data_IF_660061265214
#
_entry.id   IF_660061265214
#
_cell.length_a   1.000
_cell.length_b   1.000
_cell.length_c   1.000
_cell.angle_alpha   90.00
_cell.angle_beta   90.00
_cell.angle_gamma   90.00
#
_symmetry.space_group_name_H-M   'P 1'
#
loop_
_entity.id
_entity.type
_entity.pdbx_description
1 polymer ?
#
# COMPACT_ATOMS: atom_id res chain seq x y z
N UNK A 1 -1.64 0.95 -9.91
CA UNK A 1 -2.64 -0.31 -9.72
C UNK A 1 -3.46 -0.69 -11.21
N UNK A 2 -4.19 0.42 -11.57
CA UNK A 2 -5.33 0.16 -12.47
C UNK A 2 -4.52 -0.34 -13.83
N UNK A 3 -2.80 -0.25 -13.95
CA UNK A 3 -2.19 -0.71 -15.81
C UNK A 3 -1.94 -1.84 -15.39
N UNK A 4 -1.19 -2.26 -14.11
CA UNK A 4 -1.04 -3.69 -13.72
C UNK A 4 -1.92 -4.47 -13.76
N UNK A 5 -3.32 -4.59 -13.07
CA UNK A 5 -4.09 -5.17 -13.03
C UNK A 5 -4.59 -5.52 -14.35
N UNK A 6 -4.64 -4.26 -15.39
CA UNK A 6 -5.52 -4.17 -16.78
C UNK A 6 -4.84 -5.46 -17.61
N UNK A 7 -2.93 -5.23 -17.72
CA UNK A 7 -1.82 -6.18 -17.78
C UNK A 7 -2.55 -7.36 -17.91
N UNK A 8 -2.34 -7.60 -16.44
CA UNK A 8 -3.12 -9.51 -15.83
C UNK A 8 -3.81 -9.41 -16.33
N UNK A 9 -5.04 -8.95 -16.21
CA UNK A 9 -6.69 -9.46 -16.92
C UNK A 9 -6.26 -10.15 -18.58
N UNK A 10 -5.13 -9.74 -18.79
CA UNK A 10 -4.90 -9.83 -20.64
C UNK A 10 -3.89 -11.53 -20.82
N UNK A 11 -3.09 -11.22 -19.77
CA UNK A 11 -1.51 -12.29 -20.29
C UNK A 11 -2.09 -13.10 -18.86
N UNK A 12 -2.53 -12.92 -17.62
CA UNK A 12 -2.29 -13.61 -16.36
C UNK A 12 -3.52 -13.86 -15.79
N UNK A 13 -4.86 -13.94 -16.36
CA UNK A 13 -6.02 -13.48 -15.59
C UNK A 13 -6.22 -13.67 -14.09
N UNK A 14 -6.37 -15.19 -13.47
CA UNK A 14 -6.48 -15.83 -12.63
C UNK A 14 -5.45 -15.50 -11.64
N UNK A 15 -4.43 -14.86 -12.03
CA UNK A 15 -2.86 -14.26 -11.13
C UNK A 15 -4.34 -13.48 -10.22
N UNK A 16 -4.77 -12.72 -10.33
CA UNK A 16 -5.29 -11.47 -9.70
C UNK A 16 -6.46 -12.02 -8.51
N UNK A 17 -6.54 -13.59 -8.08
CA UNK A 17 -7.63 -13.66 -7.25
C UNK A 17 -6.81 -14.75 -6.60
N UNK A 18 -5.35 -14.91 -6.25
CA UNK A 18 -4.42 -15.57 -5.54
C UNK A 18 -3.97 -14.82 -4.31
N UNK A 19 -3.32 -13.41 -4.40
CA UNK A 19 -3.50 -12.43 -3.46
C UNK A 19 -4.31 -11.84 -3.47
N UNK A 20 -4.86 -11.21 -1.86
CA UNK A 20 -5.78 -10.19 -1.52
C UNK A 20 -5.56 -8.40 -2.02
N UNK A 21 -3.98 -8.94 -2.39
CA UNK A 21 -4.21 -7.37 -3.56
C UNK A 21 -2.60 -7.40 -4.19
N UNK A 22 -2.64 -7.33 -5.47
CA UNK A 22 -1.11 -7.53 -6.25
C UNK A 22 -0.34 -6.91 -5.85
N UNK A 23 -0.30 -5.70 -4.99
CA UNK A 23 1.12 -4.88 -4.56
C UNK A 23 1.13 -5.12 -3.32
N UNK A 24 0.73 -6.42 -2.95
CA UNK A 24 1.69 -7.14 -1.84
C UNK A 24 3.17 -7.29 -2.15
N UNK A 25 4.09 -7.04 -1.35
CA UNK A 25 5.42 -7.41 -1.45
C UNK A 25 5.95 -8.88 -2.37
N UNK A 26 5.50 -9.72 -2.06
CA UNK A 26 5.38 -11.09 -2.27
C UNK A 26 4.82 -10.95 -3.44
N UNK A 27 3.80 -10.34 -3.77
CA UNK A 27 2.65 -10.70 -5.54
C UNK A 27 4.07 -9.78 -6.39
N UNK A 28 4.39 -8.46 -6.12
CA UNK A 28 5.14 -7.63 -6.54
C UNK A 28 6.43 -8.69 -7.19
N UNK A 29 7.41 -9.32 -5.84
CA UNK A 29 8.96 -10.01 -6.21
C UNK A 29 8.28 -11.08 -7.39
N UNK A 30 6.91 -12.20 -6.96
CA UNK A 30 6.87 -12.93 -8.32
C UNK A 30 6.55 -12.10 -9.58
N UNK A 31 6.05 -11.50 -9.31
CA UNK A 31 5.55 -10.92 -10.66
C UNK A 31 6.94 -9.65 -11.85
N UNK A 32 7.77 -9.67 -10.99
CA UNK A 32 8.78 -9.26 -11.24
C UNK A 32 10.06 -9.98 -11.69
N UNK A 33 10.28 -11.28 -11.06
CA UNK A 33 11.21 -12.33 -11.28
C UNK A 33 10.72 -13.18 -12.51
N UNK A 34 9.31 -13.43 -12.24
CA UNK A 34 8.40 -14.17 -13.22
C UNK A 34 6.73 -13.61 -13.53
N UNK A 35 7.50 -12.54 -14.95
CA UNK A 35 5.84 -11.92 -14.86
C UNK A 35 4.58 -12.62 -15.75
N UNK A 36 5.94 -13.59 -16.47
CA UNK A 36 4.47 -14.77 -17.00
C UNK A 36 4.18 -15.68 -16.79
N UNK A 37 3.25 -16.34 -16.85
CA UNK A 37 2.23 -17.83 -16.20
C UNK A 37 3.54 -18.87 -16.63
N UNK A 38 4.34 -18.67 -17.82
CA UNK A 38 5.00 -20.05 -18.24
C UNK A 38 6.62 -19.86 -17.91
N UNK A 39 6.98 -18.71 -16.89
CA UNK A 39 7.74 -18.05 -16.41
C UNK A 39 7.97 -19.31 -14.63
N UNK A 40 6.35 -18.92 -14.08
CA UNK A 40 6.00 -19.53 -13.05
C UNK A 40 6.02 -20.72 -13.02
N UNK A 41 5.80 -21.50 -14.05
CA UNK A 41 5.37 -23.05 -14.73
C UNK A 41 6.94 -23.92 -14.99
N UNK A 42 7.58 -23.07 -15.27
CA UNK A 42 9.42 -23.33 -15.48
C UNK A 42 10.24 -23.04 -14.32
N UNK A 43 9.64 -22.70 -13.13
CA UNK A 43 10.57 -21.79 -12.30
C UNK A 43 10.76 -23.45 -11.22
N UNK A 44 11.48 -23.21 -10.18
CA UNK A 44 12.07 -24.30 -9.35
C UNK A 44 10.64 -24.13 -8.62
N UNK A 45 10.03 -24.99 -7.73
CA UNK A 45 8.92 -24.92 -6.59
C UNK A 45 9.76 -24.21 -5.32
N UNK A 46 10.79 -24.68 -5.15
CA UNK A 46 11.54 -24.27 -4.18
C UNK A 46 11.77 -22.86 -3.54
N UNK A 47 12.16 -21.99 -5.00
CA UNK A 47 12.50 -20.79 -5.31
C UNK A 47 10.71 -20.06 -5.11
N UNK A 48 9.50 -20.60 -5.63
CA UNK A 48 8.34 -20.17 -5.81
C UNK A 48 7.96 -19.49 -4.14
N UNK A 49 8.21 -20.88 -3.54
CA UNK A 49 7.31 -21.12 -2.24
C UNK A 49 8.46 -20.07 -0.84
N UNK A 50 10.17 -20.16 -1.20
CA UNK A 50 11.24 -19.65 -0.53
C UNK A 50 10.27 -17.75 -0.71
N UNK A 51 10.15 -17.31 -1.88
CA UNK A 51 9.85 -16.05 -2.18
C UNK A 51 8.17 -15.45 -1.22
N UNK A 52 7.13 -16.64 -1.32
CA UNK A 52 6.07 -16.49 -0.42
C UNK A 52 5.93 -16.23 0.80
N UNK A 53 7.14 -17.22 1.28
CA UNK A 53 7.40 -17.37 2.99
C UNK A 53 8.19 -16.45 3.29
N UNK A 54 9.20 -15.87 2.56
CA UNK A 54 10.02 -14.77 2.68
C UNK A 54 9.38 -13.31 3.41
N UNK A 55 8.29 -12.86 2.32
CA UNK A 55 7.49 -11.83 1.93
C UNK A 55 6.66 -11.76 2.58
N UNK A 56 5.50 -13.01 3.17
CA UNK A 56 4.76 -13.19 4.03
C UNK A 56 5.18 -13.93 5.75
N UNK A 57 4.63 -13.43 6.70
CA UNK A 57 4.60 -13.28 7.87
C UNK A 57 3.85 -14.81 8.24
N UNK A 58 3.45 -15.77 7.35
CA UNK A 58 2.79 -16.94 7.24
C UNK A 58 3.24 -18.12 7.74
N UNK A 59 2.89 -18.93 8.30
CA UNK A 59 3.58 -20.73 8.48
C UNK A 59 3.82 -21.46 7.08
N UNK A 60 4.13 -22.60 6.67
CA UNK A 60 4.67 -23.29 6.01
C UNK A 60 3.14 -23.71 4.96
N UNK A 61 2.35 -23.83 5.93
CA UNK A 61 1.16 -24.51 5.30
C UNK A 61 0.44 -23.49 4.52
N UNK A 62 0.29 -21.85 4.57
CA UNK A 62 -0.20 -21.05 3.86
C UNK A 62 0.94 -20.69 2.25
N UNK A 63 2.37 -20.91 2.68
CA UNK A 63 3.15 -20.96 1.70
C UNK A 63 2.83 -21.74 0.39
N UNK A 64 2.42 -22.93 1.32
CA UNK A 64 2.12 -24.10 0.29
C UNK A 64 0.77 -23.70 -0.53
N UNK A 65 -0.33 -23.37 0.08
CA UNK A 65 -1.63 -23.02 -0.36
C UNK A 65 -1.32 -22.34 -1.46
N UNK A 66 -0.86 -20.96 -1.37
CA UNK A 66 -0.49 -19.96 -2.38
C UNK A 66 0.53 -20.19 -3.49
N UNK A 67 1.08 -21.29 -3.43
CA UNK A 67 1.80 -21.72 -4.45
C UNK A 67 1.32 -22.55 -5.23
N UNK A 68 -0.05 -23.74 -4.36
CA UNK A 68 -0.95 -24.32 -5.17
C UNK A 68 -1.45 -23.59 -6.38
N UNK A 69 -2.06 -22.22 -5.32
CA UNK A 69 -3.15 -21.25 -6.18
C UNK A 69 -2.74 -20.97 -7.45
N UNK A 70 -1.25 -20.80 -7.35
CA UNK A 70 -0.52 -19.71 -7.99
C UNK A 70 0.08 -20.40 -9.85
N UNK A 71 0.28 -22.23 -8.84
CA UNK A 71 0.61 -22.98 -10.20
C UNK A 71 -0.80 -23.21 -10.84
N UNK A 72 -2.02 -22.94 -10.12
CA UNK A 72 -3.50 -23.52 -11.04
C UNK A 72 -3.60 -22.04 -11.73
N UNK A 73 -3.68 -20.74 -11.29
CA UNK A 73 -3.91 -19.59 -12.35
C UNK A 73 -2.81 -19.78 -13.28
N UNK A 74 -1.70 -20.16 -13.41
CA UNK A 74 -0.62 -19.73 -14.45
C UNK A 74 -1.01 -21.45 -15.53
N UNK A 75 -1.69 -22.11 -14.92
CA UNK A 75 -1.50 -23.42 -16.02
C UNK A 75 -3.26 -22.93 -16.34
N UNK A 76 -3.98 -22.48 -16.08
CA UNK A 76 -4.98 -21.68 -16.82
C UNK A 76 -5.36 -20.91 -17.82
N UNK A 77 -3.23 -19.92 -17.40
CA UNK A 77 -3.34 -18.85 -18.13
C UNK A 77 -2.44 -19.63 -19.30
N UNK A 78 -1.52 -20.89 -19.14
CA UNK A 78 -1.22 -21.52 -20.20
C UNK A 78 -2.40 -21.51 -21.32
N UNK A 79 -3.58 -22.23 -21.01
CA UNK A 79 -4.58 -22.85 -21.84
C UNK A 79 -5.51 -21.48 -22.53
N UNK A 80 -5.55 -20.29 -21.73
CA UNK A 80 -6.46 -18.93 -21.95
C UNK A 80 -5.80 -17.90 -22.23
N UNK A 81 -4.48 -17.45 -21.28
CA UNK A 81 -4.06 -15.96 -21.38
C UNK A 81 -3.43 -16.03 -23.02
N UNK A 82 -3.37 -14.43 -23.14
CA UNK A 82 -2.54 -14.39 -24.44
C UNK A 82 -1.69 -13.45 -23.80
N UNK A 83 -0.82 -14.26 -23.50
CA UNK A 83 0.91 -13.63 -22.80
C UNK A 83 2.03 -13.38 -24.30
N UNK A 84 2.13 -12.38 -24.23
CA UNK A 84 3.21 -12.05 -25.57
C UNK A 84 4.43 -11.78 -24.80
N UNK A 85 6.07 -11.67 -25.57
CA UNK A 85 6.78 -11.22 -24.34
C UNK A 85 6.74 -9.73 -24.04
N UNK A 86 5.96 -8.95 -24.92
CA UNK A 86 5.89 -7.90 -23.90
C UNK A 86 5.40 -7.56 -23.10
N UNK A 87 3.94 -8.29 -22.98
CA UNK A 87 3.42 -8.25 -21.50
C UNK A 87 4.41 -8.46 -20.38
N UNK A 88 5.74 -9.15 -20.46
CA UNK A 88 6.16 -8.82 -19.39
C UNK A 88 7.33 -7.65 -19.43
N UNK A 89 7.47 -7.28 -20.39
CA UNK A 89 7.86 -6.05 -20.45
C UNK A 89 7.21 -4.78 -19.54
N UNK A 90 6.05 -5.07 -20.15
CA UNK A 90 5.02 -4.20 -19.55
C UNK A 90 4.73 -4.21 -17.71
N UNK A 91 4.38 -5.50 -17.54
CA UNK A 91 4.55 -5.63 -15.88
C UNK A 91 5.75 -5.32 -15.29
N UNK A 92 6.72 -5.71 -15.39
CA UNK A 92 7.94 -5.30 -14.91
C UNK A 92 7.94 -3.76 -14.75
N UNK A 93 7.77 -3.22 -15.95
CA UNK A 93 7.47 -1.34 -16.07
C UNK A 93 6.39 -0.68 -15.31
N UNK A 94 5.40 -1.28 -14.74
CA UNK A 94 4.75 -0.92 -14.22
C UNK A 94 4.94 -1.59 -12.59
N UNK A 95 5.36 -2.51 -11.95
CA UNK A 95 6.19 -2.71 -10.96
C UNK A 95 6.73 -1.93 -10.09
N UNK A 96 8.19 -1.19 -11.56
CA UNK A 96 8.94 -0.32 -11.00
C UNK A 96 8.41 0.73 -10.99
N UNK A 97 7.28 1.41 -11.88
CA UNK A 97 6.94 2.66 -11.77
C UNK A 97 6.32 2.97 -10.19
N UNK A 98 5.64 1.56 -9.92
CA UNK A 98 4.82 1.13 -8.59
C UNK A 98 6.11 1.28 -7.16
N UNK A 99 7.29 1.24 -7.46
CA UNK A 99 8.08 1.56 -6.72
C UNK A 99 8.72 2.59 -6.24
N UNK A 100 8.96 3.17 -7.27
CA UNK A 100 9.32 4.47 -7.11
C UNK A 100 8.24 5.65 -6.70
N UNK A 101 6.78 5.17 -6.97
CA UNK A 101 5.78 6.28 -6.29
C UNK A 101 5.91 5.86 -4.90
N UNK A 102 6.27 4.80 -4.35
CA UNK A 102 6.09 4.56 -2.90
C UNK A 102 6.97 5.21 -2.36
N UNK A 103 8.49 5.07 -3.31
CA UNK A 103 9.80 6.29 -2.83
C UNK A 103 9.67 7.11 -2.73
N UNK A 104 8.84 8.14 -3.28
CA UNK A 104 7.93 9.66 -3.12
C UNK A 104 7.35 9.64 -2.65
N UNK A 105 6.48 8.64 -2.12
CA UNK A 105 5.68 9.08 -0.65
C UNK A 105 6.29 8.51 0.34
N UNK A 106 6.93 8.11 0.57
CA UNK A 106 7.55 8.06 1.26
C UNK A 106 8.98 8.99 1.78
N UNK A 107 8.99 9.71 0.98
CA UNK A 107 10.34 10.65 1.28
C UNK A 107 8.85 11.86 1.35
N UNK A 108 8.35 12.30 0.54
CA UNK A 108 7.04 13.30 0.71
C UNK A 108 6.71 13.25 2.56
N UNK A 109 6.74 12.25 3.00
CA UNK A 109 5.94 11.82 4.52
C UNK A 109 7.33 11.99 5.49
N UNK A 110 8.36 11.62 5.22
CA UNK A 110 9.45 12.15 5.73
C UNK A 110 9.84 13.43 6.06
N UNK A 111 9.71 14.18 5.12
CA UNK A 111 9.58 15.46 4.87
C UNK A 111 8.44 16.56 5.27
N UNK A 112 7.66 15.66 5.24
CA UNK A 112 6.47 16.48 6.29
C UNK A 112 6.67 16.53 7.65
N UNK A 113 7.58 14.63 8.26
CA UNK A 113 7.49 14.67 9.81
C UNK A 113 8.79 15.77 10.17
N UNK A 114 10.02 15.80 9.21
CA UNK A 114 10.99 17.09 9.55
C UNK A 114 10.44 18.53 9.24
N UNK A 115 9.48 18.75 8.51
CA UNK A 115 8.60 20.44 8.53
C UNK A 115 7.68 20.33 9.95
N UNK A 116 6.99 19.37 10.06
CA UNK A 116 6.55 19.30 11.47
C UNK A 116 7.64 19.51 12.45
N UNK A 117 8.40 18.98 12.56
CA UNK A 117 9.84 18.69 13.78
C UNK A 117 10.13 20.03 13.57
N UNK A 118 10.73 20.94 12.54
CA UNK A 118 10.48 22.17 12.78
C UNK A 118 10.26 23.31 13.71
N UNK A 119 8.35 23.02 13.74
CA UNK A 119 7.39 23.65 14.22
C UNK A 119 7.81 23.69 16.03
N UNK A 120 8.57 22.39 16.39
CA UNK A 120 8.63 22.30 17.92
C UNK A 120 8.56 23.63 18.59
N UNK A 121 7.47 23.72 19.73
CA UNK A 121 7.74 24.89 21.14
C UNK A 121 6.51 25.91 20.26
N UNK A 122 6.09 25.75 19.15
CA UNK A 122 5.07 26.62 18.76
C UNK A 122 3.69 26.18 18.95
N UNK A 123 2.58 27.07 18.55
CA UNK A 123 1.27 26.69 18.98
C UNK A 123 0.97 25.81 17.84
N UNK A 124 1.25 26.20 16.70
CA UNK A 124 1.03 24.91 15.67
C UNK A 124 1.09 23.30 16.13
N UNK A 125 2.44 23.53 16.24
CA UNK A 125 2.83 22.01 16.85
C UNK A 125 2.18 21.24 18.23
N UNK A 126 1.74 22.10 19.16
CA UNK A 126 1.11 21.41 20.02
C UNK A 126 -0.39 21.24 19.55
N UNK A 127 -1.09 21.97 18.71
CA UNK A 127 -2.43 21.48 18.30
C UNK A 127 -2.48 20.29 17.52
N UNK A 128 -1.21 20.11 16.93
CA UNK A 128 -1.01 18.87 15.83
C UNK A 128 -0.81 18.03 16.55
N UNK A 129 -0.19 17.86 17.39
CA UNK A 129 -0.37 16.70 18.71
C UNK A 129 -1.08 16.63 19.65
N UNK A 130 -2.04 17.68 20.22
CA UNK A 130 -3.34 17.38 20.74
C UNK A 130 -4.17 16.59 19.93
N UNK A 131 -4.01 16.89 18.59
CA UNK A 131 -5.34 16.11 17.58
C UNK A 131 -4.88 14.43 17.53
N UNK A 132 -3.62 13.74 17.71
CA UNK A 132 -2.97 12.99 17.16
C UNK A 132 -3.39 11.55 18.01
N UNK A 133 -3.86 11.81 19.11
CA UNK A 133 -4.41 10.96 20.06
C UNK A 133 -6.00 10.53 19.66
N UNK A 134 -7.05 11.28 19.26
CA UNK A 134 -7.99 11.49 18.72
C UNK A 134 -8.21 9.99 17.69
N UNK A 135 -9.41 9.11 18.37
CA UNK A 135 -9.59 7.82 17.51
C UNK A 135 -10.26 8.38 15.84
N UNK A 136 -8.83 7.78 15.31
CA UNK A 136 -8.78 7.94 14.28
C UNK A 136 -8.60 9.04 13.18
N UNK A 137 -7.42 10.14 14.06
CA UNK A 137 -6.73 11.28 13.70
C UNK A 137 -5.45 11.01 13.91
N UNK A 138 -4.82 9.81 12.72
CA UNK A 138 -2.81 9.87 13.09
C UNK A 138 -2.58 11.03 12.66
N UNK A 139 -1.21 11.17 12.61
CA UNK A 139 -0.40 12.22 11.91
C UNK A 139 -0.45 13.04 10.97
N UNK A 140 -0.75 12.25 9.62
CA UNK A 140 -1.39 12.84 8.35
C UNK A 140 -2.60 14.03 9.04
N UNK A 141 -3.90 13.39 9.65
CA UNK A 141 -5.14 13.86 9.42
C UNK A 141 -4.84 14.85 10.18
N UNK A 142 -3.97 14.68 11.34
CA UNK A 142 -3.69 15.87 12.35
C UNK A 142 -2.71 17.22 11.55
N UNK A 143 -2.07 16.91 10.77
CA UNK A 143 -1.30 18.05 10.05
C UNK A 143 -2.16 18.80 9.04
N UNK A 144 -3.03 17.50 8.32
CA UNK A 144 -4.02 18.71 7.46
C UNK A 144 -5.06 19.18 8.07
N UNK A 145 -5.83 18.98 8.62
CA UNK A 145 -6.64 19.33 9.99
C UNK A 145 -5.96 20.63 10.15
N UNK A 146 -5.07 20.82 10.53
CA UNK A 146 -4.46 22.01 10.78
C UNK A 146 -4.05 22.96 9.70
N UNK A 147 -3.68 22.09 8.99
CA UNK A 147 -3.24 22.76 7.15
C UNK A 147 -4.70 23.65 6.54
N UNK A 148 -5.73 22.59 6.87
CA UNK A 148 -6.72 22.82 5.60
C UNK A 148 -7.59 24.54 6.80
N UNK A 149 -7.41 24.38 8.25
CA UNK A 149 -8.05 25.18 9.22
C UNK A 149 -7.26 26.41 9.07
N UNK A 150 -6.37 26.66 9.02
CA UNK A 150 -5.91 28.01 8.75
C UNK A 150 -5.54 28.65 10.44
N UNK A 151 -6.62 28.50 10.94
CA UNK A 151 -6.88 28.92 12.34
C UNK A 151 -7.82 28.16 12.94
N UNK A 152 -6.92 27.36 13.55
CA UNK A 152 -7.58 26.42 15.11
C UNK A 152 -8.72 27.20 16.09
N UNK A 153 -7.94 28.58 16.44
CA UNK A 153 -8.96 29.16 17.11
C UNK A 153 -10.19 29.83 16.69
N UNK A 154 -10.63 29.17 15.61
CA UNK A 154 -12.29 30.13 15.00
C UNK A 154 -13.00 28.83 15.31
N UNK A 155 -12.50 27.14 15.22
CA UNK A 155 -12.77 26.10 15.29
C UNK A 155 -13.26 25.89 16.64
N UNK A 156 -12.50 26.55 17.88
CA UNK A 156 -12.85 25.94 19.21
C UNK A 156 -13.92 27.15 19.24
N UNK A 157 -14.02 28.52 18.84
CA UNK A 157 -15.07 29.46 19.23
C UNK A 157 -16.58 28.95 18.71
N UNK A 158 -16.44 28.06 17.16
CA UNK A 158 -17.93 27.04 17.18
C UNK A 158 -18.27 26.23 17.59
N UNK A 159 -17.14 25.45 18.63
CA UNK A 159 -17.88 24.39 19.54
C UNK A 159 -18.26 25.09 21.13
N UNK A 160 -17.69 26.27 21.50
CA UNK A 160 -17.87 26.73 22.44
C UNK A 160 -19.02 27.91 22.84
N UNK A 161 -19.60 27.69 21.42
CA UNK A 161 -20.82 28.79 21.45
C UNK A 161 -21.90 27.58 21.04
N UNK A 162 -22.04 26.96 21.39
CA UNK A 162 -22.98 25.34 22.28
C UNK A 162 -23.20 25.75 23.27
N UNK A 163 -24.31 26.10 24.09
CA UNK A 163 -24.47 26.50 25.41
C UNK A 163 -24.31 25.83 26.36
N UNK A 164 -24.03 24.32 26.27
CA UNK A 164 -23.96 23.23 27.50
C UNK A 164 -22.44 23.02 28.02
N UNK A 165 -21.24 23.68 27.57
CA UNK A 165 -20.06 23.29 28.58
C UNK A 165 -19.50 24.05 28.82
N UNK A 166 -20.17 24.97 30.21
CA UNK A 166 -19.66 26.22 30.80
C UNK A 166 -19.44 26.09 32.46
N UNK A 167 -19.05 24.47 32.74
CA UNK A 167 -19.16 24.79 34.46
C UNK A 167 -18.42 23.46 34.83
N UNK A 168 -17.68 22.77 34.16
CA UNK A 168 -16.50 21.82 34.51
C UNK A 168 -15.63 21.88 34.24
N UNK A 169 -14.60 22.76 34.31
CA UNK A 169 -12.94 23.08 33.82
C UNK A 169 -12.54 24.18 34.30
N UNK A 170 -12.80 24.70 35.61
CA UNK A 170 -11.93 25.52 35.95
C UNK A 170 -11.45 24.80 37.70
#
# INVERSE_FOLDING_TARGET
MLKLNAELKVSFPAYLGVFSKITTQTSLKLLEDYPLASDMLNAPKEELVKIIRTTALFGEKYAMAKYNALCSAARDAAVFGRALPSNAVRIRLYIDSYREYQKHLDTILETLHESVGKLLGTAVYNRIRLLQPLRGAGFLSAVVLIAEMGSFDLLLRGFFHIPFIKHTLF
#
